data_IF_740471921387
#
_entry.id   IF_740471921387
#
_cell.length_a   1.000
_cell.length_b   1.000
_cell.length_c   1.000
_cell.angle_alpha   90.00
_cell.angle_beta   90.00
_cell.angle_gamma   90.00
#
_symmetry.space_group_name_H-M   'P 1'
#
loop_
_entity.id
_entity.type
_entity.pdbx_description
1 polymer ?
#
# COMPACT_ATOMS: atom_id res chain seq x y z
N UNK A 1 8.11 3.56 5.87
CA UNK A 1 7.77 3.54 3.91
C UNK A 1 7.35 4.43 3.39
N UNK A 2 6.05 5.23 3.59
CA UNK A 2 5.58 6.06 3.13
C UNK A 2 6.53 6.88 2.82
N UNK A 3 6.84 8.22 4.31
CA UNK A 3 7.69 8.87 4.32
C UNK A 3 9.14 9.07 3.50
N UNK A 4 9.25 7.43 2.98
CA UNK A 4 10.77 7.43 2.12
C UNK A 4 10.02 7.31 0.66
N UNK A 5 8.71 6.94 0.45
CA UNK A 5 8.31 6.81 -1.12
C UNK A 5 8.00 8.18 -1.65
N UNK A 6 7.38 9.11 -1.08
CA UNK A 6 6.99 10.81 -1.33
C UNK A 6 8.56 10.99 -1.61
N UNK A 7 9.50 10.88 -0.30
CA UNK A 7 10.57 11.66 -0.84
C UNK A 7 11.62 10.79 -2.10
N UNK A 8 11.38 9.89 -2.20
CA UNK A 8 12.10 9.17 -3.33
C UNK A 8 11.38 9.22 -4.80
N UNK A 9 10.34 9.82 -4.42
CA UNK A 9 9.33 10.53 -5.99
C UNK A 9 9.78 11.98 -5.96
N UNK A 10 9.40 12.91 -5.25
CA UNK A 10 9.59 13.96 -4.61
C UNK A 10 11.26 14.17 -5.40
N UNK A 11 12.21 13.67 -5.20
CA UNK A 11 13.60 13.58 -6.02
C UNK A 11 13.50 12.90 -6.96
N UNK A 12 12.84 11.99 -7.82
CA UNK A 12 12.30 11.80 -8.86
C UNK A 12 12.37 12.59 -9.93
N UNK A 13 10.97 13.81 -9.26
CA UNK A 13 10.94 14.80 -10.13
C UNK A 13 11.88 16.07 -10.47
N UNK A 14 12.65 16.13 -9.07
CA UNK A 14 13.84 16.82 -9.12
C UNK A 14 15.08 16.51 -9.93
N UNK A 15 15.20 15.49 -9.95
CA UNK A 15 16.68 14.73 -10.90
C UNK A 15 16.42 14.99 -12.33
N UNK A 16 15.55 15.32 -12.71
CA UNK A 16 15.07 15.39 -13.75
C UNK A 16 16.42 16.41 -14.90
N UNK A 17 17.33 17.20 -14.13
CA UNK A 17 18.52 18.24 -14.24
C UNK A 17 19.74 17.83 -13.51
N UNK A 18 20.61 17.27 -14.14
CA UNK A 18 22.08 16.65 -14.19
C UNK A 18 22.11 17.91 -12.43
N UNK A 19 22.22 18.76 -12.75
CA UNK A 19 22.52 19.68 -11.75
C UNK A 19 21.99 19.30 -10.12
N UNK A 20 20.92 18.42 -10.25
CA UNK A 20 20.17 18.37 -8.97
C UNK A 20 20.73 16.83 -8.56
N UNK A 21 21.36 16.71 -9.39
CA UNK A 21 22.15 14.84 -8.61
C UNK A 21 22.87 14.59 -7.04
N UNK A 22 23.13 16.06 -6.58
CA UNK A 22 23.57 16.02 -5.27
C UNK A 22 22.34 16.00 -4.28
N UNK A 23 21.06 16.08 -4.45
CA UNK A 23 19.98 15.65 -3.99
C UNK A 23 20.12 13.81 -3.34
N UNK A 24 20.50 13.22 -4.93
CA UNK A 24 20.66 12.26 -4.57
C UNK A 24 21.52 11.74 -3.12
N UNK A 25 22.57 12.26 -2.90
CA UNK A 25 23.38 12.16 -1.62
C UNK A 25 22.26 12.10 -0.09
N UNK A 26 21.44 12.58 -0.36
CA UNK A 26 20.60 12.98 1.11
C UNK A 26 19.79 11.41 1.88
N UNK A 27 19.38 10.72 0.81
CA UNK A 27 18.40 9.34 0.80
C UNK A 27 19.88 8.49 1.21
N UNK A 28 20.85 8.12 0.20
CA UNK A 28 21.76 7.67 0.33
C UNK A 28 22.94 7.87 1.89
N UNK A 29 22.90 9.16 2.38
CA UNK A 29 23.56 9.21 3.82
C UNK A 29 22.68 8.79 4.99
N UNK A 30 21.42 9.24 4.24
CA UNK A 30 20.20 8.69 5.75
C UNK A 30 19.89 7.09 5.52
N UNK A 31 19.98 6.50 4.28
CA UNK A 31 20.09 4.89 4.60
C UNK A 31 21.27 4.28 5.18
N UNK A 32 22.67 4.94 5.07
CA UNK A 32 23.96 4.46 5.49
C UNK A 32 23.65 4.91 7.07
N UNK A 33 23.47 5.78 7.14
CA UNK A 33 22.60 6.20 8.76
C UNK A 33 22.17 5.32 9.47
N UNK A 34 20.82 4.80 8.61
CA UNK A 34 19.79 3.77 9.24
C UNK A 34 20.08 2.74 9.31
N UNK A 35 21.68 1.95 8.48
CA UNK A 35 22.44 0.92 8.48
C UNK A 35 23.59 0.63 9.45
N UNK A 36 24.20 1.95 9.65
CA UNK A 36 25.27 2.26 10.35
C UNK A 36 25.30 2.80 11.77
N UNK A 37 24.06 2.49 12.34
CA UNK A 37 23.98 2.98 13.53
C UNK A 37 23.22 2.23 14.47
N UNK A 38 23.64 1.51 15.67
CA UNK A 38 23.48 0.29 16.46
C UNK A 38 21.90 1.28 17.11
N UNK A 39 20.73 0.93 16.18
CA UNK A 39 19.59 1.25 16.75
C UNK A 39 18.32 0.57 17.35
N UNK A 40 17.29 0.29 17.22
CA UNK A 40 16.02 -0.01 17.12
C UNK A 40 15.80 -0.24 16.14
N UNK A 41 16.37 0.47 14.92
CA UNK A 41 15.85 -0.45 13.48
C UNK A 41 16.86 -1.59 12.94
N UNK A 42 17.66 -1.27 13.58
CA UNK A 42 18.63 -2.76 12.88
C UNK A 42 17.79 -3.85 13.73
N UNK A 43 17.61 -3.66 14.83
CA UNK A 43 16.97 -4.53 15.76
C UNK A 43 16.05 -5.22 15.32
N UNK A 44 15.12 -4.58 14.96
CA UNK A 44 13.88 -4.18 14.27
C UNK A 44 14.43 -5.30 12.61
N UNK A 45 14.50 -4.83 12.42
CA UNK A 45 14.77 -5.66 11.30
C UNK A 45 15.47 -7.07 11.10
N UNK A 46 16.75 -7.07 12.13
CA UNK A 46 17.44 -8.75 12.74
C UNK A 46 16.06 -9.46 12.87
N UNK A 47 15.18 -8.78 13.91
CA UNK A 47 14.18 -9.60 14.64
C UNK A 47 13.05 -9.78 13.31
N UNK A 48 12.97 -9.29 12.39
CA UNK A 48 11.52 -9.11 11.24
C UNK A 48 12.82 -10.39 10.22
N UNK A 49 13.69 -10.48 10.16
CA UNK A 49 14.64 -11.41 9.33
C UNK A 49 14.22 -12.88 10.02
N UNK A 50 14.53 -12.95 11.62
CA UNK A 50 14.52 -14.04 11.68
C UNK A 50 13.27 -14.52 12.32
N UNK A 51 12.22 -13.63 12.25
CA UNK A 51 11.17 -13.94 12.50
C UNK A 51 10.51 -15.12 11.21
N UNK A 52 10.70 -14.14 10.16
CA UNK A 52 10.06 -14.67 8.95
C UNK A 52 11.61 -16.11 8.14
N UNK A 53 12.24 -16.50 9.17
CA UNK A 53 13.31 -17.67 9.06
C UNK A 53 12.58 -18.43 9.43
N UNK A 54 12.55 -18.83 10.96
CA UNK A 54 12.04 -19.76 12.08
C UNK A 54 10.42 -19.58 11.84
N UNK A 55 9.42 -19.10 10.60
CA UNK A 55 8.43 -19.37 10.20
C UNK A 55 8.30 -20.84 9.81
N UNK A 56 7.11 -21.64 10.69
CA UNK A 56 7.03 -23.06 10.60
C UNK A 56 5.57 -23.34 9.79
N UNK A 57 4.95 -21.95 9.18
CA UNK A 57 3.47 -22.33 8.66
C UNK A 57 2.48 -22.05 9.52
N UNK A 58 2.33 -21.89 10.79
CA UNK A 58 1.68 -21.64 12.47
C UNK A 58 1.74 -20.07 12.16
N UNK A 59 0.93 -19.26 13.00
CA UNK A 59 0.65 -17.89 13.65
C UNK A 59 1.33 -18.59 15.09
N UNK A 60 2.67 -17.98 15.32
CA UNK A 60 2.52 -18.22 16.39
C UNK A 60 2.71 -16.69 17.42
N UNK A 61 2.25 -16.86 18.88
CA UNK A 61 1.28 -15.99 19.44
C UNK A 61 2.37 -14.87 19.80
N UNK A 62 2.97 -13.72 19.47
CA UNK A 62 4.03 -12.80 19.57
C UNK A 62 4.66 -12.13 18.79
N UNK A 63 4.56 -13.03 17.42
CA UNK A 63 5.20 -13.17 15.80
C UNK A 63 4.70 -12.02 15.55
N UNK A 64 4.86 -10.74 15.05
CA UNK A 64 3.88 -10.38 14.07
C UNK A 64 4.17 -10.45 13.17
N UNK A 65 5.43 -10.45 12.52
CA UNK A 65 5.88 -11.05 11.05
C UNK A 65 5.07 -12.20 10.58
N UNK A 66 4.94 -13.41 11.72
CA UNK A 66 4.68 -14.21 11.57
C UNK A 66 3.32 -14.60 11.24
N UNK A 67 2.55 -14.06 11.96
CA UNK A 67 0.69 -13.73 11.59
C UNK A 67 0.69 -13.48 10.53
N UNK A 68 1.34 -11.96 10.13
CA UNK A 68 1.50 -11.31 8.44
C UNK A 68 1.21 -12.54 7.55
N UNK A 69 2.67 -13.40 7.27
CA UNK A 69 2.83 -14.39 6.62
C UNK A 69 1.86 -15.56 6.69
N UNK A 70 0.99 -15.82 7.44
CA UNK A 70 0.45 -16.88 7.61
C UNK A 70 -0.79 -16.02 7.09
N UNK A 71 -1.33 -15.04 7.69
CA UNK A 71 -2.25 -14.37 6.91
C UNK A 71 -2.78 -14.50 5.37
N UNK A 72 -1.07 -14.33 4.68
CA UNK A 72 -1.21 -13.72 3.46
C UNK A 72 -0.98 -15.42 2.66
N UNK A 73 -0.13 -16.38 3.57
CA UNK A 73 -0.41 -17.24 3.06
C UNK A 73 -1.96 -17.88 3.09
N UNK A 74 -2.86 -18.41 3.47
CA UNK A 74 -4.02 -18.45 3.47
C UNK A 74 -4.52 -18.12 2.89
N UNK A 75 -4.76 -16.45 2.76
CA UNK A 75 -5.36 -15.48 1.55
C UNK A 75 -5.16 -16.08 0.06
N UNK A 76 -3.62 -16.48 0.06
CA UNK A 76 -3.49 -17.12 -1.55
C UNK A 76 -3.87 -18.24 -1.63
N UNK A 77 -3.85 -18.86 -0.78
CA UNK A 77 -4.60 -20.41 -0.57
C UNK A 77 -6.16 -20.38 -1.22
N UNK A 78 -6.94 -19.40 0.07
CA UNK A 78 -8.12 -19.08 -0.67
C UNK A 78 -8.39 -18.60 -1.83
N UNK A 79 -7.32 -17.57 -2.74
CA UNK A 79 -7.84 -16.85 -4.04
C UNK A 79 -7.19 -18.21 -4.97
N UNK A 80 -6.56 -18.83 -4.73
CA UNK A 80 -5.84 -20.53 -5.68
C UNK A 80 -7.45 -21.43 -5.76
N UNK A 81 -8.33 -21.33 -4.59
CA UNK A 81 -9.44 -22.42 -4.46
C UNK A 81 -10.59 -22.11 -5.27
N UNK A 82 -10.79 -20.32 -5.58
CA UNK A 82 -11.57 -19.82 -6.22
C UNK A 82 -10.89 -18.27 -7.30
N UNK A 83 -10.28 -18.70 -8.00
CA UNK A 83 -9.78 -17.20 -8.43
C UNK A 83 -10.69 -16.87 -9.10
N UNK A 84 -11.52 -17.10 -9.92
CA UNK A 84 -12.21 -15.87 -10.89
C UNK A 84 -13.43 -15.18 -9.74
N UNK A 85 -13.90 -16.01 -9.16
CA UNK A 85 -15.67 -15.30 -8.11
C UNK A 85 -14.64 -15.39 -6.84
N UNK A 86 -13.92 -15.63 -5.78
CA UNK A 86 -13.27 -15.80 -4.69
C UNK A 86 -14.54 -16.02 -3.93
N UNK A 87 -14.77 -15.90 -2.47
CA UNK A 87 -15.80 -16.39 -1.38
C UNK A 87 -16.94 -15.21 -1.23
N UNK A 88 -16.86 -14.24 -1.66
CA UNK A 88 -17.80 -13.38 -1.32
C UNK A 88 -17.16 -12.11 -0.69
N UNK A 89 -17.99 -10.78 -0.33
CA UNK A 89 -17.24 -9.66 0.64
C UNK A 89 -17.71 -9.82 1.99
N UNK A 90 -16.70 -9.58 2.66
CA UNK A 90 -16.40 -9.86 4.38
C UNK A 90 -15.86 -11.32 4.53
N UNK A 91 -16.06 -12.24 3.58
CA UNK A 91 -15.63 -13.50 3.38
C UNK A 91 -14.44 -13.89 4.01
N UNK A 92 -13.22 -13.41 4.41
CA UNK A 92 -11.64 -13.62 4.90
C UNK A 92 -11.84 -13.73 5.94
N UNK A 93 -12.07 -13.27 7.22
CA UNK A 93 -12.53 -14.25 8.56
C UNK A 93 -12.62 -15.34 8.81
N UNK A 94 -13.84 -16.08 7.77
CA UNK A 94 -14.43 -17.44 7.58
C UNK A 94 -13.24 -17.97 7.32
N UNK A 95 -12.83 -17.71 5.56
CA UNK A 95 -12.16 -18.42 4.80
C UNK A 95 -10.53 -18.66 5.56
N UNK A 96 -9.93 -17.86 6.21
CA UNK A 96 -8.82 -17.63 6.73
C UNK A 96 -9.26 -19.29 8.06
N UNK A 97 -10.30 -18.86 9.16
CA UNK A 97 -10.50 -19.88 10.25
C UNK A 97 -10.76 -21.53 9.36
N UNK A 98 -11.43 -21.15 8.07
CA UNK A 98 -11.64 -22.93 7.64
C UNK A 98 -10.37 -23.37 6.92
N UNK A 99 -9.28 -22.33 6.74
CA UNK A 99 -8.08 -23.09 5.88
C UNK A 99 -7.27 -23.14 7.44
N UNK A 100 -6.88 -22.58 8.15
CA UNK A 100 -6.32 -22.73 9.58
C UNK A 100 -6.64 -24.01 10.52
N UNK A 101 -8.02 -24.61 9.97
CA UNK A 101 -8.42 -25.49 11.04
C UNK A 101 -8.92 -25.58 12.62
N UNK A 102 -9.29 -26.49 13.02
CA UNK A 102 -9.21 -26.47 14.19
C UNK A 102 -7.14 -26.23 15.08
N UNK A 103 -6.38 -25.78 14.83
CA UNK A 103 -4.99 -25.87 15.10
C UNK A 103 -4.96 -24.77 16.45
N UNK A 104 -5.45 -25.78 18.35
CA UNK A 104 -5.57 -25.43 19.23
C UNK A 104 -4.69 -24.09 19.30
N UNK A 105 -4.18 -22.99 19.08
CA UNK A 105 -3.28 -21.78 18.94
C UNK A 105 -4.31 -21.12 19.46
N UNK A 106 -5.32 -20.94 20.41
CA UNK A 106 -5.76 -19.75 21.01
C UNK A 106 -5.15 -17.93 20.97
N UNK A 107 -4.72 -18.07 19.78
CA UNK A 107 -4.34 -16.54 19.40
C UNK A 107 -6.02 -15.97 19.23
N UNK A 108 -5.37 -15.17 20.40
CA UNK A 108 -7.14 -14.05 20.37
C UNK A 108 -7.70 -13.67 18.85
N UNK A 109 -8.23 -15.03 18.16
CA UNK A 109 -8.83 -15.07 16.88
C UNK A 109 -10.02 -14.23 17.06
N UNK A 110 -10.49 -13.61 18.50
CA UNK A 110 -11.48 -12.48 17.75
C UNK A 110 -11.16 -11.14 17.14
N UNK A 111 -10.16 -10.90 16.91
CA UNK A 111 -9.18 -9.74 15.30
C UNK A 111 -9.26 -9.90 14.72
N UNK A 112 -9.15 -11.14 13.74
CA UNK A 112 -8.64 -11.38 12.74
C UNK A 112 -9.71 -11.12 11.64
N UNK A 113 -9.56 -9.70 11.00
CA UNK A 113 -10.78 -9.52 10.10
C UNK A 113 -10.22 -9.23 8.37
N UNK A 114 -8.80 -9.00 8.85
CA UNK A 114 -8.57 -8.84 6.82
C UNK A 114 -6.88 -9.07 6.98
N UNK A 115 -6.76 -9.45 6.17
CA UNK A 115 -5.74 -10.14 5.17
C UNK A 115 -4.13 -9.37 5.81
N UNK A 116 -4.16 -8.20 6.62
CA UNK A 116 -3.50 -6.82 6.27
C UNK A 116 -2.47 -6.38 5.19
N UNK A 117 -3.27 -6.89 4.21
CA UNK A 117 -2.55 -6.58 2.79
C UNK A 117 -3.95 -6.16 1.61
N UNK A 118 -4.06 -5.48 1.41
CA UNK A 118 -5.46 -5.00 0.37
C UNK A 118 -5.23 -6.00 -0.94
N UNK A 119 -4.60 -5.92 -1.68
CA UNK A 119 -4.81 -6.68 -2.82
C UNK A 119 -5.04 -8.24 -2.80
N UNK A 120 -4.67 -9.03 -1.65
CA UNK A 120 -5.25 -10.06 -1.12
C UNK A 120 -6.22 -10.19 -0.44
N UNK A 121 -6.91 -9.31 0.48
CA UNK A 121 -8.16 -8.96 0.72
C UNK A 121 -8.84 -9.05 -0.40
N UNK A 122 -8.72 -7.85 -1.40
CA UNK A 122 -9.46 -7.92 -2.78
C UNK A 122 -9.65 -9.25 -2.96
N UNK A 123 -8.44 -9.93 -3.56
CA UNK A 123 -8.43 -11.27 -4.04
C UNK A 123 -9.62 -12.80 -3.60
N UNK A 124 -9.15 -12.81 -1.94
CA UNK A 124 -10.01 -13.28 -1.24
C UNK A 124 -11.52 -13.14 -1.81
N UNK A 125 -11.83 -11.97 -1.40
CA UNK A 125 -13.73 -11.51 -1.78
C UNK A 125 -13.85 -11.98 -3.21
N UNK A 126 -13.42 -11.45 -4.22
CA UNK A 126 -14.12 -10.95 -5.57
C UNK A 126 -12.86 -11.84 -6.75
N UNK A 127 -11.85 -12.93 -6.25
CA UNK A 127 -11.13 -12.90 -6.62
C UNK A 127 -10.05 -12.61 -7.87
N UNK A 128 -9.47 -12.59 -8.41
CA UNK A 128 -8.37 -11.69 -9.61
C UNK A 128 -9.35 -10.52 -10.41
N UNK A 129 -10.45 -10.52 -10.14
CA UNK A 129 -11.47 -9.77 -10.64
C UNK A 129 -11.27 -8.93 -9.86
N UNK A 130 -11.29 -8.89 -8.58
CA UNK A 130 -11.00 -7.71 -7.24
C UNK A 130 -9.65 -7.04 -7.28
N UNK A 131 -8.24 -7.90 -7.64
CA UNK A 131 -7.43 -7.51 -7.57
C UNK A 131 -7.34 -6.68 -8.83
N UNK A 132 -7.90 -7.04 -10.16
CA UNK A 132 -8.07 -6.33 -11.28
C UNK A 132 -8.86 -4.74 -10.91
N UNK A 133 -9.88 -4.98 -10.11
CA UNK A 133 -10.60 -4.25 -10.37
C UNK A 133 -9.76 -2.96 -9.12
N UNK A 134 -8.99 -3.19 -8.22
CA UNK A 134 -7.92 -2.28 -7.24
C UNK A 134 -6.95 -1.80 -8.16
N UNK A 135 -6.53 -2.65 -8.92
CA UNK A 135 -5.61 -1.83 -9.98
C UNK A 135 -5.95 -1.05 -10.79
N UNK A 136 -7.27 -1.23 -11.73
CA UNK A 136 -7.56 -0.34 -12.21
C UNK A 136 -8.09 1.12 -11.38
N UNK A 137 -8.89 0.85 -10.50
CA UNK A 137 -8.86 2.51 -9.44
C UNK A 137 -7.63 3.03 -9.34
N UNK A 138 -6.71 2.63 -9.22
CA UNK A 138 -5.42 3.34 -8.86
C UNK A 138 -5.25 3.34 -10.37
N UNK A 139 -5.11 2.68 -11.33
CA UNK A 139 -4.89 3.28 -12.93
C UNK A 139 -5.79 4.63 -13.05
N UNK A 140 -6.55 4.84 -12.97
CA UNK A 140 -7.62 5.72 -13.54
C UNK A 140 -7.43 6.43 -12.82
N UNK A 141 -7.60 6.86 -11.43
CA UNK A 141 -7.00 8.62 -10.78
C UNK A 141 -5.33 8.39 -11.20
N UNK A 142 -4.26 7.92 -11.42
CA UNK A 142 -2.92 8.25 -12.18
C UNK A 142 -3.50 9.19 -13.53
N UNK A 143 -4.09 8.48 -14.40
CA UNK A 143 -4.93 8.46 -15.49
C UNK A 143 -5.05 10.19 -15.37
N UNK A 144 -6.36 10.38 -14.68
CA UNK A 144 -6.86 11.62 -14.04
C UNK A 144 -6.03 12.52 -13.90
N UNK A 145 -5.31 12.11 -13.24
CA UNK A 145 -3.97 13.21 -12.59
C UNK A 145 -2.79 13.97 -13.18
N UNK A 146 -2.74 12.94 -14.82
CA UNK A 146 -1.83 13.21 -15.39
C UNK A 146 -2.70 14.59 -16.28
N UNK A 147 -3.83 14.75 -16.37
CA UNK A 147 -4.70 15.77 -17.16
C UNK A 147 -4.49 17.16 -16.26
N UNK A 148 -3.91 17.37 -14.96
CA UNK A 148 -3.46 18.26 -14.11
C UNK A 148 -2.42 19.40 -14.35
N UNK A 149 -2.37 20.26 -13.99
CA UNK A 149 -0.99 21.18 -13.67
C UNK A 149 0.03 20.47 -13.43
N UNK A 150 1.48 20.54 -13.71
CA UNK A 150 2.58 20.01 -13.42
C UNK A 150 2.69 19.86 -12.00
N UNK A 151 2.60 20.73 -10.93
CA UNK A 151 2.65 20.88 -9.66
C UNK A 151 1.18 19.83 -9.07
N UNK A 152 -0.22 20.28 -9.07
CA UNK A 152 -0.65 19.40 -8.92
C UNK A 152 -1.08 18.23 -9.48
N UNK A 153 -0.41 17.11 -10.66
CA UNK A 153 -0.22 16.14 -10.64
C UNK A 153 0.70 15.45 -10.15
N UNK A 154 2.21 16.06 -10.15
CA UNK A 154 3.22 15.46 -9.06
C UNK A 154 2.56 15.30 -7.48
N UNK A 155 1.94 16.19 -6.59
CA UNK A 155 1.66 15.51 -5.95
C UNK A 155 0.31 15.11 -5.52
N UNK A 156 -0.66 14.64 -6.43
CA UNK A 156 -1.69 13.71 -6.93
C UNK A 156 -1.18 12.22 -6.89
N UNK A 157 0.03 11.99 -7.93
CA UNK A 157 0.47 10.86 -8.21
C UNK A 157 1.06 10.41 -7.28
N UNK A 158 2.36 11.37 -6.51
CA UNK A 158 2.69 10.95 -4.82
C UNK A 158 1.86 10.54 -3.90
N UNK A 159 0.70 11.13 -3.72
CA UNK A 159 -0.56 10.39 -2.84
C UNK A 159 -0.83 9.09 -2.86
N UNK A 160 -0.80 8.83 -4.53
CA UNK A 160 -1.63 7.59 -5.27
C UNK A 160 -0.99 6.79 -4.81
N UNK A 161 0.39 6.76 -5.11
CA UNK A 161 1.64 5.83 -5.25
C UNK A 161 1.98 5.63 -4.12
N UNK A 162 1.62 6.22 -2.92
CA UNK A 162 2.33 6.12 -1.55
C UNK A 162 0.85 5.33 -1.17
N UNK A 163 0.30 5.21 -1.01
CA UNK A 163 -1.27 4.67 -0.76
C UNK A 163 -0.90 3.52 -1.25
N UNK A 164 -0.95 2.90 -2.98
CA UNK A 164 -1.21 2.18 -3.31
C UNK A 164 0.43 1.00 -2.81
N UNK A 165 1.69 1.35 -2.59
CA UNK A 165 2.43 1.07 -1.43
C UNK A 165 1.82 0.51 -0.61
N UNK A 166 1.39 1.14 0.27
CA UNK A 166 0.56 1.11 1.70
C UNK A 166 -0.24 -0.17 2.13
N UNK A 167 -1.14 -0.07 0.81
CA UNK A 167 -2.32 -1.68 0.84
C UNK A 167 -1.46 -2.61 0.12
N UNK A 168 -0.09 -2.92 0.33
CA UNK A 168 0.85 -3.61 0.00
C UNK A 168 1.14 -4.89 1.81
N UNK A 169 0.85 -3.46 2.24
CA UNK A 169 1.46 -4.12 3.59
C UNK A 169 0.54 -3.70 5.05
N UNK A 170 -0.77 -3.08 4.74
CA UNK A 170 -1.94 -3.22 5.03
C UNK A 170 -3.29 -3.39 4.58
N UNK A 171 -4.38 -3.46 5.27
CA UNK A 171 -5.40 -3.02 4.18
C UNK A 171 -6.31 -1.66 3.98
N UNK A 172 -5.46 -0.82 3.86
CA UNK A 172 -5.50 0.68 4.07
C UNK A 172 -7.06 1.43 3.46
N UNK A 173 -7.82 0.42 2.39
CA UNK A 173 -9.02 1.20 2.14
C UNK A 173 -9.83 0.58 3.17
N UNK A 174 -9.90 -0.68 3.38
CA UNK A 174 -10.62 -1.66 4.08
C UNK A 174 -10.89 -0.60 5.90
N UNK A 175 -10.05 -0.13 6.14
CA UNK A 175 -9.80 0.80 6.98
C UNK A 175 -10.68 2.52 7.25
N UNK A 176 -11.73 2.58 7.60
CA UNK A 176 -12.63 3.51 7.09
C UNK A 176 -11.98 4.23 7.24
N UNK A 177 -11.17 5.13 8.58
CA UNK A 177 -10.53 5.83 8.60
C UNK A 177 -9.51 6.63 7.85
N UNK A 178 -8.38 5.75 7.80
CA UNK A 178 -7.06 5.97 6.58
C UNK A 178 -8.23 6.08 5.22
N UNK A 179 -8.69 4.86 4.69
CA UNK A 179 -9.68 4.67 3.21
C UNK A 179 -10.55 5.95 2.91
N UNK A 180 -11.15 6.81 3.90
CA UNK A 180 -11.95 8.06 3.72
C UNK A 180 -11.04 9.06 3.63
N UNK A 181 -9.82 9.66 4.66
CA UNK A 181 -8.69 10.12 4.49
C UNK A 181 -8.45 10.41 3.15
N UNK A 182 -7.74 9.41 2.39
CA UNK A 182 -7.26 8.82 1.37
C UNK A 182 -8.30 9.31 -0.33
N UNK A 183 -9.73 8.33 -0.16
CA UNK A 183 -10.36 8.93 -1.04
C UNK A 183 -10.95 10.75 -0.99
N UNK A 184 -11.07 11.16 -0.18
CA UNK A 184 -11.60 12.13 0.16
C UNK A 184 -10.06 13.55 -0.01
N UNK A 185 -8.72 13.21 0.33
CA UNK A 185 -7.91 14.12 -0.34
C UNK A 185 -7.73 13.54 -1.80
N UNK A 186 -7.83 12.94 -2.39
CA UNK A 186 -7.45 12.56 -3.82
C UNK A 186 -8.60 13.12 -4.89
N UNK A 187 -9.52 12.99 -4.02
CA UNK A 187 -10.97 13.80 -4.59
C UNK A 187 -10.69 15.24 -4.80
N UNK A 188 -10.09 15.97 -3.46
CA UNK A 188 -10.19 17.46 -3.70
C UNK A 188 -8.90 17.30 -4.60
N UNK A 189 -7.77 16.91 -4.49
CA UNK A 189 -6.45 17.47 -5.17
C UNK A 189 -7.05 17.30 -6.82
N UNK A 190 -7.68 16.15 -7.22
CA UNK A 190 -8.13 16.05 -8.69
C UNK A 190 -8.87 17.05 -9.20
N UNK A 191 -10.07 17.69 -8.20
CA UNK A 191 -11.19 18.35 -8.40
C UNK A 191 -10.77 19.87 -8.46
N UNK A 192 -9.71 20.45 -7.45
CA UNK A 192 -8.78 21.62 -7.75
C UNK A 192 -7.83 21.95 -8.84
N UNK A 193 -6.99 20.76 -8.53
CA UNK A 193 -5.99 20.78 -10.01
C UNK A 193 -6.85 20.72 -11.02
N UNK A 194 -8.05 20.24 -11.49
CA UNK A 194 -8.78 20.63 -12.93
C UNK A 194 -9.44 21.79 -12.86
N UNK A 195 -10.18 22.58 -12.12
CA UNK A 195 -10.51 23.95 -11.93
C UNK A 195 -8.79 25.00 -12.47
N UNK A 196 -7.74 25.17 -11.82
CA UNK A 196 -7.20 25.54 -12.18
C UNK A 196 -6.50 25.43 -13.60
N UNK A 197 -6.14 23.83 -14.35
CA UNK A 197 -6.13 23.72 -15.48
C UNK A 197 -7.07 24.58 -16.50
N UNK A 198 -8.90 24.42 -16.22
CA UNK A 198 -9.24 25.56 -16.97
C UNK A 198 -9.03 27.03 -17.04
N UNK A 199 -8.84 27.28 -15.72
CA UNK A 199 -8.63 28.71 -15.45
C UNK A 199 -7.06 29.16 -15.95
N UNK A 200 -6.26 28.47 -16.10
CA UNK A 200 -4.98 28.61 -16.77
C UNK A 200 -5.19 28.79 -18.85
N UNK A 201 -5.96 27.67 -18.84
CA UNK A 201 -6.47 27.46 -20.46
C UNK A 201 -7.21 28.79 -20.98
N UNK A 202 -7.85 29.24 -19.99
CA UNK A 202 -8.81 30.33 -20.19
C UNK A 202 -8.25 31.73 -20.81
N UNK A 203 -7.19 32.15 -19.74
CA UNK A 203 -6.41 32.86 -19.87
C UNK A 203 -5.63 32.88 -21.22
N UNK A 204 -5.34 31.70 -22.17
CA UNK A 204 -4.17 31.45 -23.08
C UNK A 204 -5.00 32.21 -24.50
N UNK A 205 -6.38 31.55 -24.38
CA UNK A 205 -7.26 32.00 -25.49
C UNK A 205 -7.80 33.65 -25.88
N UNK A 206 -7.37 34.44 -24.53
CA UNK A 206 -8.11 35.96 -24.10
C UNK A 206 -7.07 36.81 -23.94
N UNK A 207 -5.86 36.00 -25.14
CA UNK A 207 -4.70 36.92 -25.46
C UNK A 207 -4.34 36.81 -26.84
#
# INVERSE_FOLDING_TARGET
VALFVVFMMALFWHVQHRRNLYLLAIPAILLTMAVTVPSAFRDRMNLVVTEAQTYSGHAEAGNSTGIRLNLWQRASQAIAERPLTGFGVASFDHEYRRLEGKSTVSTNASAIHNAHQEYLQWGVQLGVGGIALLLAFFAFMLRDAQNLETASQRASQSVIAVFAIACLFNCALFDALIGDYFCFTIALMLAFGATEARVSTSRTIDL
#
